data_IF_818370530323
#
_entry.id   IF_818370530323
#
_cell.length_a   1.000
_cell.length_b   1.000
_cell.length_c   1.000
_cell.angle_alpha   90.00
_cell.angle_beta   90.00
_cell.angle_gamma   90.00
#
_symmetry.space_group_name_H-M   'P 1'
#
loop_
_entity.id
_entity.type
_entity.pdbx_description
1 polymer ?
#
# COMPACT_ATOMS: atom_id res chain seq x y z
N UNK A 1 18.70 1.51 13.34
CA UNK A 1 18.22 2.82 13.87
C UNK A 1 16.99 2.42 14.20
N UNK A 2 15.86 2.91 15.16
CA UNK A 2 14.99 2.77 15.85
C UNK A 2 13.52 2.68 15.01
N UNK A 3 12.58 1.74 14.73
CA UNK A 3 11.93 1.80 13.89
C UNK A 3 10.25 2.96 14.33
N UNK A 4 10.12 2.77 15.76
CA UNK A 4 9.64 3.67 16.34
C UNK A 4 9.62 4.89 16.62
N UNK A 5 10.90 5.64 15.86
CA UNK A 5 11.50 7.19 15.66
C UNK A 5 10.98 7.45 14.39
N UNK A 6 11.09 6.41 13.62
CA UNK A 6 11.05 6.47 11.81
C UNK A 6 9.40 6.49 11.96
N UNK A 7 8.75 5.52 12.55
CA UNK A 7 7.05 6.16 12.35
C UNK A 7 6.84 7.13 12.74
N UNK A 8 7.18 7.75 14.15
CA UNK A 8 6.91 8.88 14.31
C UNK A 8 7.31 9.94 13.78
N UNK A 9 8.86 10.18 13.24
CA UNK A 9 8.65 11.07 12.04
C UNK A 9 7.80 11.22 11.13
N UNK A 10 7.65 9.61 10.25
CA UNK A 10 7.18 9.44 8.91
C UNK A 10 5.60 10.05 9.21
N UNK A 11 5.15 10.01 10.40
CA UNK A 11 3.69 10.33 10.51
C UNK A 11 3.51 11.52 10.61
N UNK A 12 4.56 12.74 11.26
CA UNK A 12 4.59 13.80 11.28
C UNK A 12 4.93 14.72 10.30
N UNK A 13 5.26 14.32 9.36
CA UNK A 13 5.90 14.62 7.70
C UNK A 13 4.98 14.45 6.98
N UNK A 14 4.03 13.36 6.92
CA UNK A 14 3.32 12.82 5.52
C UNK A 14 2.30 14.00 5.06
N UNK A 15 2.20 14.81 5.69
CA UNK A 15 1.38 16.05 5.20
C UNK A 15 2.09 16.82 3.88
N UNK A 16 3.84 16.90 3.94
CA UNK A 16 4.18 17.17 3.45
C UNK A 16 4.57 18.80 2.91
N UNK A 17 4.14 19.72 4.07
CA UNK A 17 3.64 21.26 3.70
C UNK A 17 5.16 22.17 3.37
N UNK A 18 6.03 21.66 3.95
CA UNK A 18 7.50 22.40 3.53
C UNK A 18 8.26 21.41 3.07
N UNK A 19 9.51 21.73 2.35
CA UNK A 19 10.76 21.37 2.27
C UNK A 19 11.25 20.64 3.05
N UNK A 20 11.22 20.96 4.71
CA UNK A 20 12.01 20.20 5.93
C UNK A 20 11.01 19.36 5.71
N UNK A 21 9.54 19.02 6.20
CA UNK A 21 8.55 18.00 5.87
C UNK A 21 8.94 16.96 4.83
N UNK A 22 9.36 17.26 3.78
CA UNK A 22 9.74 16.97 2.74
C UNK A 22 11.08 15.83 2.64
N UNK A 23 11.96 16.18 3.57
CA UNK A 23 13.22 15.94 3.78
C UNK A 23 13.30 14.48 4.77
N UNK A 24 12.27 15.35 6.19
CA UNK A 24 12.13 14.00 6.89
C UNK A 24 11.58 12.94 7.16
N UNK A 25 10.28 13.37 6.27
CA UNK A 25 9.45 12.15 5.18
C UNK A 25 10.50 11.28 4.29
N UNK A 26 11.19 11.95 3.45
CA UNK A 26 12.13 11.02 2.59
C UNK A 26 13.01 10.44 3.53
N UNK A 27 13.62 11.12 4.35
CA UNK A 27 14.84 10.24 5.53
C UNK A 27 14.43 9.38 6.16
N UNK A 28 13.00 9.17 6.37
CA UNK A 28 12.59 8.55 7.43
C UNK A 28 11.99 7.29 6.29
N UNK A 29 11.93 7.22 4.97
CA UNK A 29 11.72 6.24 4.14
C UNK A 29 13.03 5.42 4.02
N UNK A 30 14.23 6.13 3.65
CA UNK A 30 15.09 5.92 3.30
C UNK A 30 15.96 4.71 4.52
N UNK A 31 15.62 5.37 5.76
CA UNK A 31 16.01 4.64 6.78
C UNK A 31 15.60 3.21 7.23
N UNK A 32 13.89 3.70 7.32
CA UNK A 32 13.05 2.02 7.40
C UNK A 32 13.63 1.14 5.87
N UNK A 33 13.66 1.61 4.66
CA UNK A 33 14.16 0.18 4.09
C UNK A 33 15.84 -0.27 4.04
N UNK A 34 16.72 1.00 5.21
CA UNK A 34 18.22 0.39 5.38
C UNK A 34 17.86 -0.76 6.30
N UNK A 35 16.95 -0.73 7.18
CA UNK A 35 16.65 -2.37 8.17
C UNK A 35 16.08 -3.12 7.24
N UNK A 36 16.13 -3.60 6.04
CA UNK A 36 15.54 -4.41 5.33
C UNK A 36 14.63 -5.74 6.31
N UNK A 37 13.77 -5.12 6.61
CA UNK A 37 12.66 -5.72 7.50
C UNK A 37 11.16 -5.36 6.90
N UNK A 38 11.07 -6.82 6.22
CA UNK A 38 9.53 -6.54 5.02
C UNK A 38 8.33 -6.16 6.34
N UNK A 39 8.39 -6.79 7.65
CA UNK A 39 7.12 -6.62 8.67
C UNK A 39 7.32 -4.63 8.53
N UNK A 40 8.10 -3.73 8.24
CA UNK A 40 7.90 -2.51 8.24
C UNK A 40 7.38 -1.77 7.01
N UNK A 41 6.77 -2.49 5.79
CA UNK A 41 5.69 -2.31 5.05
C UNK A 41 4.38 -1.82 6.01
N UNK A 42 4.41 -2.68 6.98
CA UNK A 42 3.20 -1.78 8.04
C UNK A 42 3.16 -0.40 8.17
N UNK A 43 4.42 0.08 8.86
CA UNK A 43 4.86 1.28 9.01
C UNK A 43 4.84 2.30 7.73
N UNK A 44 5.64 1.94 6.98
CA UNK A 44 5.17 2.52 5.53
C UNK A 44 4.07 2.77 5.00
N UNK A 45 3.05 1.65 5.55
CA UNK A 45 1.49 2.24 5.45
C UNK A 45 1.08 3.17 6.16
N UNK A 46 1.69 3.19 7.19
CA UNK A 46 0.80 4.79 7.89
C UNK A 46 1.72 5.79 7.29
N UNK A 47 2.71 6.04 6.63
CA UNK A 47 3.07 6.98 5.83
C UNK A 47 2.22 7.97 5.05
N UNK A 48 0.79 7.59 4.45
CA UNK A 48 0.13 7.69 3.30
C UNK A 48 -0.56 8.87 4.46
N UNK A 49 -1.08 9.79 3.46
CA UNK A 49 -1.92 10.93 4.00
C UNK A 49 -3.04 11.52 2.62
N UNK A 50 -4.46 10.89 2.99
CA UNK A 50 -4.82 11.28 1.40
C UNK A 50 -5.18 13.09 1.89
N UNK A 51 -4.62 14.19 2.97
CA UNK A 51 -4.78 15.38 2.95
C UNK A 51 -3.15 16.14 2.25
N UNK A 52 -2.44 15.40 2.15
CA UNK A 52 -1.23 15.75 1.35
C UNK A 52 -1.18 16.63 0.08
N UNK A 53 -0.53 17.28 -0.28
CA UNK A 53 -0.41 18.40 -1.74
C UNK A 53 0.50 17.63 -2.61
N UNK A 54 1.47 16.73 -2.46
CA UNK A 54 2.64 16.31 -2.70
C UNK A 54 2.75 15.07 -3.02
N UNK A 55 1.65 14.87 -4.12
CA UNK A 55 1.35 13.53 -4.84
C UNK A 55 2.93 13.14 -5.12
N UNK A 56 3.74 13.61 -5.93
CA UNK A 56 5.35 13.28 -5.80
C UNK A 56 5.94 12.49 -4.95
N UNK A 57 6.06 12.93 -4.04
CA UNK A 57 6.76 12.42 -2.99
C UNK A 57 6.20 11.34 -2.34
N UNK A 58 4.81 11.39 -2.24
CA UNK A 58 3.69 10.38 -1.74
C UNK A 58 4.16 8.76 -3.01
N UNK A 59 4.32 9.30 -4.54
CA UNK A 59 4.63 8.14 -5.31
C UNK A 59 5.73 7.46 -4.95
N UNK A 60 7.09 8.50 -4.29
CA UNK A 60 8.24 7.57 -3.41
C UNK A 60 7.73 7.16 -2.17
N UNK A 61 6.94 6.37 -1.53
CA UNK A 61 6.82 5.80 -0.47
C UNK A 61 6.01 4.38 -1.35
N UNK A 62 5.18 4.92 -2.30
CA UNK A 62 4.42 3.31 -2.92
C UNK A 62 6.10 2.70 -3.46
N UNK A 63 6.83 3.56 -4.81
CA UNK A 63 8.25 2.72 -4.39
C UNK A 63 8.91 2.44 -3.65
N UNK A 64 9.14 2.81 -2.52
CA UNK A 64 9.79 2.22 -1.22
C UNK A 64 9.15 1.19 -1.19
N UNK A 65 7.91 0.95 -0.58
CA UNK A 65 6.91 -0.54 -0.26
C UNK A 65 7.08 -1.40 -1.60
N UNK A 66 6.99 -1.02 -2.74
CA UNK A 66 7.09 -2.12 -3.88
C UNK A 66 8.44 -2.58 -4.37
N UNK A 67 9.75 -1.78 -3.43
CA UNK A 67 10.83 -2.50 -3.59
C UNK A 67 11.20 -3.58 -2.88
N UNK A 68 10.88 -3.65 -1.69
CA UNK A 68 10.97 -4.93 -0.88
C UNK A 68 10.61 -6.23 -1.61
N UNK A 69 9.92 -6.34 -3.02
CA UNK A 69 10.00 -7.28 -3.86
C UNK A 69 11.72 -8.03 -4.30
N UNK A 70 12.51 -7.09 -3.38
CA UNK A 70 14.14 -7.53 -3.94
C UNK A 70 14.84 -8.18 -2.69
N UNK A 71 14.19 -7.89 -1.66
CA UNK A 71 14.67 -8.08 -0.58
C UNK A 71 14.22 -10.20 -0.15
N UNK A 72 12.36 -9.60 -0.44
CA UNK A 72 11.65 -11.03 -0.23
C UNK A 72 10.80 -11.49 -1.65
N UNK A 73 10.08 -12.68 -1.71
CA UNK A 73 9.27 -12.77 -2.36
C UNK A 73 7.68 -12.11 -2.50
N UNK A 74 7.61 -11.27 -3.80
CA UNK A 74 6.34 -10.43 -3.88
C UNK A 74 5.13 -10.89 -3.03
N UNK A 75 4.90 -12.62 -2.80
CA UNK A 75 4.27 -12.77 -2.27
C UNK A 75 4.17 -12.73 -0.66
N UNK A 76 5.35 -12.71 0.24
CA UNK A 76 5.51 -12.25 1.50
C UNK A 76 5.19 -10.81 1.43
N UNK A 77 5.76 -10.00 0.60
CA UNK A 77 5.51 -8.38 0.85
C UNK A 77 4.15 -8.17 0.40
N UNK A 78 3.34 -9.23 -0.61
CA UNK A 78 2.34 -8.35 -0.87
C UNK A 78 1.13 -9.07 0.28
N UNK A 79 1.47 -10.07 1.16
CA UNK A 79 0.81 -10.44 2.49
C UNK A 79 0.84 -9.70 3.64
N UNK A 80 2.41 -8.69 3.74
CA UNK A 80 2.38 -7.94 4.76
C UNK A 80 1.78 -6.70 4.26
N UNK A 81 1.39 -6.17 3.33
CA UNK A 81 0.99 -5.06 2.83
C UNK A 81 -0.87 -5.03 2.67
N UNK A 82 -1.11 -6.39 2.15
CA UNK A 82 -2.38 -6.72 2.49
C UNK A 82 -2.96 -6.72 4.41
N UNK A 83 -2.14 -6.90 5.22
CA UNK A 83 -2.41 -6.95 6.46
C UNK A 83 -2.34 -5.97 6.97
N UNK A 84 -1.77 -4.85 5.95
CA UNK A 84 -1.37 -3.49 6.83
C UNK A 84 -2.63 -2.27 6.38
N UNK A 85 -3.41 -2.90 5.46
CA UNK A 85 -4.60 -1.72 5.14
C UNK A 85 -5.39 -1.49 5.92
N UNK A 86 -5.96 -1.96 7.35
CA UNK A 86 -6.46 -1.44 8.15
C UNK A 86 -6.01 -0.11 9.07
N UNK A 87 -4.15 -0.03 8.80
CA UNK A 87 -3.68 1.33 9.23
C UNK A 87 -3.57 2.50 8.31
N UNK A 88 -4.12 2.44 7.00
CA UNK A 88 -4.29 3.41 6.36
C UNK A 88 -5.53 3.88 6.17
N UNK A 89 -6.72 2.90 6.52
CA UNK A 89 -8.15 3.40 6.25
C UNK A 89 -8.61 4.72 7.07
N UNK A 90 -7.69 5.17 8.58
CA UNK A 90 -8.36 6.21 8.63
C UNK A 90 -8.13 7.47 7.81
N UNK A 91 -6.76 7.74 7.03
CA UNK A 91 -6.59 8.90 6.37
C UNK A 91 -6.02 8.66 5.10
N UNK A 92 -5.50 7.37 4.14
CA UNK A 92 -5.00 7.09 3.21
C UNK A 92 -6.02 6.22 2.30
N UNK A 93 -7.21 6.76 2.57
CA UNK A 93 -7.99 5.57 1.20
C UNK A 93 -8.16 6.06 0.34
N UNK A 94 -7.61 7.23 -0.78
CA UNK A 94 -7.47 7.34 -2.16
C UNK A 94 -5.64 6.59 -2.25
N UNK A 95 -5.01 6.58 -1.16
CA UNK A 95 -3.77 6.31 -1.74
C UNK A 95 -4.12 4.31 -1.74
N UNK A 96 -4.63 4.24 -0.96
CA UNK A 96 -5.07 2.43 -0.68
C UNK A 96 -5.74 2.27 -1.74
N UNK A 97 -6.97 3.01 -2.67
CA UNK A 97 -7.36 2.68 -4.21
C UNK A 97 -6.09 2.51 -5.46
N UNK A 98 -5.29 3.62 -4.70
CA UNK A 98 -4.07 3.99 -5.84
C UNK A 98 -3.61 2.14 -5.91
N UNK A 99 -2.67 1.83 -4.45
CA UNK A 99 -2.25 0.93 -4.54
C UNK A 99 -2.77 -0.40 -4.73
N UNK A 100 -4.06 -0.72 -4.59
CA UNK A 100 -4.78 -1.17 -4.98
C UNK A 100 -4.87 -1.40 -6.88
N UNK A 101 -5.26 -0.46 -7.42
CA UNK A 101 -4.75 -0.09 -8.91
C UNK A 101 -3.89 -0.89 -9.26
N UNK A 102 -2.82 -0.37 -9.12
CA UNK A 102 -0.98 -0.80 -9.28
C UNK A 102 -1.17 -2.21 -9.75
N UNK A 103 -1.81 -3.18 -8.37
CA UNK A 103 -1.63 -4.26 -8.18
C UNK A 103 -2.32 -4.98 -8.82
N UNK A 104 -3.86 -4.41 -9.81
CA UNK A 104 -4.76 -4.88 -10.47
C UNK A 104 -4.46 -4.44 -11.68
N UNK A 105 -3.75 -3.65 -12.17
CA UNK A 105 -3.00 -3.14 -13.70
C UNK A 105 -1.25 -4.08 -13.99
N UNK A 106 -0.64 -4.85 -13.02
CA UNK A 106 0.08 -5.75 -12.82
C UNK A 106 -0.49 -6.88 -12.47
N UNK A 107 -0.40 -7.91 -13.60
CA UNK A 107 -1.07 -9.74 -13.95
C UNK A 107 -0.24 -10.38 -12.36
N UNK A 108 1.05 -10.36 -12.70
CA UNK A 108 1.71 -11.05 -11.83
C UNK A 108 1.38 -11.12 -10.33
N UNK A 109 1.10 -9.72 -9.99
CA UNK A 109 1.10 -9.37 -8.43
C UNK A 109 -0.64 -9.16 -8.38
N UNK A 110 -1.31 -9.08 -9.52
CA UNK A 110 -2.80 -9.90 -9.39
C UNK A 110 -3.21 -11.02 -9.16
N UNK A 111 -2.15 -12.34 -10.09
CA UNK A 111 -2.31 -13.25 -9.77
C UNK A 111 -1.97 -13.55 -8.17
N UNK A 112 -0.92 -13.35 -7.42
CA UNK A 112 -0.25 -13.18 -6.23
C UNK A 112 -2.29 -13.01 -5.32
N UNK A 113 -1.90 -11.87 -5.67
CA UNK A 113 -3.08 -11.31 -4.68
C UNK A 113 -3.88 -12.14 -4.28
N UNK A 114 -4.89 -12.56 -5.89
CA UNK A 114 -6.15 -13.17 -5.85
C UNK A 114 -5.95 -14.64 -4.75
N UNK A 115 -4.42 -15.06 -4.57
CA UNK A 115 -4.73 -16.18 -3.63
C UNK A 115 -4.51 -15.66 -2.33
N UNK A 116 -3.45 -13.93 -2.09
CA UNK A 116 -3.65 -13.74 -0.42
C UNK A 116 -4.81 -13.69 0.04
N UNK A 117 -6.15 -13.08 -0.72
CA UNK A 117 -7.20 -12.58 -0.09
C UNK A 117 -7.94 -13.44 0.30
N UNK A 118 -7.71 -14.87 0.15
CA UNK A 118 -8.65 -15.67 1.09
C UNK A 118 -8.39 -15.87 2.51
N UNK A 119 -6.68 -15.57 2.21
CA UNK A 119 -6.02 -15.75 3.67
C UNK A 119 -6.08 -14.39 5.01
N UNK A 120 -6.69 -13.42 4.27
CA UNK A 120 -6.98 -12.44 4.76
C UNK A 120 -8.26 -12.86 6.40
N UNK A 121 -8.20 -12.05 7.07
CA UNK A 121 -9.01 -12.20 8.13
C UNK A 121 -10.86 -11.60 7.68
N UNK A 122 -11.98 -11.97 8.20
CA UNK A 122 -13.10 -11.34 7.33
C UNK A 122 -13.14 -10.14 7.25
N UNK A 123 -12.57 -8.97 7.96
CA UNK A 123 -13.24 -7.70 7.46
C UNK A 123 -12.05 -7.20 6.89
N UNK A 124 -10.62 -7.70 6.55
CA UNK A 124 -9.68 -7.10 5.52
C UNK A 124 -10.61 -7.58 3.99
N UNK A 125 -10.34 -8.84 4.39
CA UNK A 125 -10.68 -9.60 3.21
C UNK A 125 -12.60 -8.59 2.40
N UNK A 126 -13.34 -8.30 3.34
CA UNK A 126 -14.38 -7.79 2.66
C UNK A 126 -14.04 -6.22 2.56
N UNK A 127 -13.40 -5.71 3.05
CA UNK A 127 -12.92 -3.90 2.95
C UNK A 127 -12.49 -4.26 1.51
N UNK A 128 -11.21 -5.01 1.12
CA UNK A 128 -10.51 -5.27 0.02
C UNK A 128 -11.64 -5.75 -1.44
N UNK A 129 -12.62 -6.61 -0.64
CA UNK A 129 -13.98 -6.82 -2.08
C UNK A 129 -14.29 -5.76 -2.83
N UNK A 130 -14.61 -5.27 -1.43
CA UNK A 130 -15.87 -3.54 -1.59
C UNK A 130 -14.57 -2.66 -2.29
N UNK A 131 -13.34 -2.62 -2.23
CA UNK A 131 -12.70 -1.31 -2.83
C UNK A 131 -12.39 -1.59 -4.26
N UNK A 132 -12.19 -3.14 -4.53
CA UNK A 132 -11.64 -4.03 -5.89
C UNK A 132 -13.11 -3.17 -6.64
N UNK A 133 -14.55 -3.69 -5.64
CA UNK A 133 -15.62 -3.71 -6.78
C UNK A 133 -15.91 -2.44 -7.09
N UNK A 134 -15.37 -1.03 -6.07
CA UNK A 134 -15.73 0.33 -6.11
C UNK A 134 -15.09 0.62 -7.21
N UNK A 135 -13.55 0.60 -7.46
CA UNK A 135 -12.61 0.93 -8.67
C UNK A 135 -13.25 0.33 -9.87
N UNK A 136 -13.93 -1.27 -9.95
CA UNK A 136 -14.54 -1.70 -11.04
C UNK A 136 -15.35 -0.45 -11.66
N UNK A 137 -16.33 -0.25 -10.50
CA UNK A 137 -17.94 0.60 -10.71
C UNK A 137 -17.38 1.63 -11.47
N UNK A 138 -16.29 2.21 -10.97
CA UNK A 138 -15.63 3.51 -11.48
C UNK A 138 -15.01 3.67 -13.01
N UNK A 139 -14.54 2.74 -13.15
CA UNK A 139 -14.29 2.40 -14.51
C UNK A 139 -13.97 1.23 -15.17
N UNK A 140 -15.42 0.54 -15.29
CA UNK A 140 -15.95 -1.02 -16.09
C UNK A 140 -14.65 -0.93 -17.00
N UNK A 141 -14.32 -0.14 -18.03
CA UNK A 141 -13.53 -0.39 -19.39
C UNK A 141 -11.59 -0.96 -19.05
N UNK A 142 -11.62 -0.41 -18.03
CA UNK A 142 -10.23 -0.74 -17.65
C UNK A 142 -10.24 -1.63 -16.53
N UNK A 143 -10.81 -1.57 -15.36
CA UNK A 143 -10.70 -2.83 -14.50
C UNK A 143 -11.51 -4.22 -13.97
N UNK A 144 -12.46 -4.00 -15.26
CA UNK A 144 -13.69 -5.33 -15.18
C UNK A 144 -12.89 -6.96 -14.97
N UNK A 145 -12.05 -6.53 -16.06
CA UNK A 145 -11.53 -8.02 -16.25
C UNK A 145 -10.68 -8.46 -15.17
N UNK A 146 -9.40 -7.72 -14.93
CA UNK A 146 -8.73 -8.00 -13.76
C UNK A 146 -9.42 -7.91 -12.49
N UNK A 147 -10.64 -7.48 -12.19
CA UNK A 147 -11.16 -7.47 -10.92
C UNK A 147 -12.07 -8.70 -10.46
N UNK A 148 -12.70 -9.18 -11.72
CA UNK A 148 -13.85 -10.32 -12.06
C UNK A 148 -12.08 -11.45 -11.82
N UNK A 149 -11.21 -11.45 -12.63
CA UNK A 149 -10.58 -12.45 -12.41
C UNK A 149 -9.96 -12.74 -10.89
N UNK A 150 -9.89 -11.97 -10.18
CA UNK A 150 -9.73 -12.25 -8.64
C UNK A 150 -11.28 -12.32 -7.59
N UNK A 151 -12.57 -12.00 -8.43
CA UNK A 151 -13.24 -12.33 -7.39
C UNK A 151 -13.71 -13.38 -7.92
N UNK A 152 -13.79 -14.02 -8.93
CA UNK A 152 -14.19 -15.34 -10.09
C UNK A 152 -13.05 -16.53 -8.70
N UNK A 153 -11.95 -15.84 -8.03
CA UNK A 153 -10.84 -17.07 -7.61
C UNK A 153 -11.68 -16.77 -5.50
N UNK A 154 -12.78 -15.99 -5.68
CA UNK A 154 -13.35 -16.24 -4.44
C UNK A 154 -14.73 -17.01 -4.14
N UNK A 155 -14.66 -17.41 -5.18
CA UNK A 155 -16.46 -18.37 -5.59
C UNK A 155 -15.83 -19.58 -5.52
#
# INVERSE_FOLDING_TARGET
MDILVELTELKNSRLLRDENEVEKFEKSIGNILEMEDVNHIEVLCQGFDDLTENDEVMFGLIHAIESYDKIVSSEVSLKVLANSIPKMIPHAKEWLKILHKRILNHEPSRNIYKKIIPTLNNDIQKYVVSQLTSIKERNPSRFEESVNSILDFLK
#
